data_IF_168115790921
#
_entry.id   IF_168115790921
#
_cell.length_a   1.000
_cell.length_b   1.000
_cell.length_c   1.000
_cell.angle_alpha   90.00
_cell.angle_beta   90.00
_cell.angle_gamma   90.00
#
_symmetry.space_group_name_H-M   'P 1'
#
loop_
_entity.id
_entity.type
_entity.pdbx_description
1 polymer ?
#
# COMPACT_ATOMS: atom_id res chain seq x y z
N UNK A 1 1.88 0.27 -44.80
CA UNK A 1 1.60 1.30 -44.58
C UNK A 1 0.65 1.27 -42.77
N UNK A 2 -0.71 0.91 -42.99
CA UNK A 2 -1.46 0.43 -41.45
C UNK A 2 -0.91 -0.30 -40.73
N UNK A 3 -0.44 -1.46 -41.00
CA UNK A 3 -0.23 -2.69 -39.98
C UNK A 3 1.56 -2.22 -40.09
N UNK A 4 2.18 -1.40 -40.57
CA UNK A 4 3.60 -0.42 -40.30
C UNK A 4 2.95 0.34 -38.76
N UNK A 5 2.39 1.05 -38.98
CA UNK A 5 1.91 2.43 -38.18
C UNK A 5 1.75 1.28 -36.59
N UNK A 6 0.82 0.56 -36.73
CA UNK A 6 0.27 -0.68 -35.74
C UNK A 6 1.64 -1.19 -34.69
N UNK A 7 2.55 -1.84 -35.81
CA UNK A 7 3.80 -2.36 -35.12
C UNK A 7 4.29 -1.11 -34.29
N UNK A 8 4.80 -0.15 -35.56
CA UNK A 8 5.73 0.91 -34.37
C UNK A 8 4.84 1.41 -33.35
N UNK A 9 3.67 1.67 -32.79
CA UNK A 9 2.99 1.70 -31.78
C UNK A 9 3.08 1.24 -30.88
N UNK A 10 2.65 -0.38 -31.26
CA UNK A 10 3.26 -1.15 -30.02
C UNK A 10 4.42 -1.36 -29.25
N UNK A 11 5.76 -0.82 -30.39
CA UNK A 11 7.40 -1.19 -29.80
C UNK A 11 7.32 0.23 -29.21
N UNK A 12 6.87 1.19 -28.93
CA UNK A 12 6.90 2.17 -27.67
C UNK A 12 7.69 1.99 -26.82
N UNK A 13 8.32 2.52 -25.96
CA UNK A 13 8.77 2.44 -24.72
C UNK A 13 7.81 2.37 -23.78
N UNK A 14 6.95 3.34 -23.79
CA UNK A 14 5.78 3.49 -22.75
C UNK A 14 4.67 2.39 -23.24
N UNK A 15 4.76 1.53 -23.70
CA UNK A 15 4.05 0.58 -24.09
C UNK A 15 4.49 -0.97 -23.31
N UNK A 16 5.87 -1.10 -23.79
CA UNK A 16 6.74 -1.81 -22.90
C UNK A 16 7.33 -1.76 -21.19
N UNK A 17 6.75 -0.81 -20.75
CA UNK A 17 6.72 -0.40 -19.70
C UNK A 17 5.39 -0.57 -18.89
N UNK A 18 4.55 -0.51 -19.81
CA UNK A 18 3.09 -0.46 -19.07
C UNK A 18 2.52 -2.18 -19.27
N UNK A 19 3.43 -2.90 -19.83
CA UNK A 19 3.10 -4.61 -20.34
C UNK A 19 4.04 -4.88 -19.54
N UNK A 20 5.41 -4.67 -18.95
CA UNK A 20 6.34 -5.00 -17.74
C UNK A 20 5.41 -4.95 -16.43
N UNK A 21 4.51 -3.71 -16.37
CA UNK A 21 3.90 -3.68 -15.23
C UNK A 21 2.58 -4.17 -15.01
N UNK A 22 1.73 -4.48 -15.97
CA UNK A 22 0.71 -4.88 -16.07
C UNK A 22 0.71 -6.56 -15.83
N UNK A 23 1.92 -7.51 -16.65
CA UNK A 23 2.25 -8.62 -16.25
C UNK A 23 2.52 -8.76 -14.44
N UNK A 24 2.98 -8.41 -14.04
CA UNK A 24 2.63 -8.60 -12.65
C UNK A 24 1.68 -8.64 -12.11
N UNK A 25 1.23 -9.36 -10.86
CA UNK A 25 0.25 -9.80 -10.25
C UNK A 25 -0.22 -8.18 -9.22
N UNK A 26 1.25 -7.50 -8.25
CA UNK A 26 1.05 -6.65 -8.16
C UNK A 26 0.61 -5.59 -8.77
N UNK A 27 0.96 -5.11 -10.00
CA UNK A 27 0.72 -4.28 -10.58
C UNK A 27 -0.95 -4.02 -11.39
N UNK A 28 -1.36 -5.28 -11.25
CA UNK A 28 -3.34 -5.36 -11.83
C UNK A 28 -3.63 -4.79 -10.56
N UNK A 29 -2.88 -5.42 -9.40
CA UNK A 29 -3.73 -5.35 -8.36
C UNK A 29 -4.16 -3.55 -7.83
N UNK A 30 -2.95 -3.34 -8.03
CA UNK A 30 -2.88 -1.02 -7.38
C UNK A 30 -3.68 -0.87 -8.74
N UNK A 31 -3.77 -1.54 -9.79
CA UNK A 31 -4.79 -0.36 -10.97
C UNK A 31 -6.14 -0.94 -10.05
N UNK A 32 -6.59 -2.03 -10.04
CA UNK A 32 -7.74 -2.59 -9.66
C UNK A 32 -8.05 -1.76 -8.38
N UNK A 33 -6.95 -1.46 -7.11
CA UNK A 33 -7.29 -0.80 -6.04
C UNK A 33 -8.37 0.69 -6.59
N UNK A 34 -7.34 1.07 -7.57
CA UNK A 34 -7.41 2.69 -8.04
C UNK A 34 -8.76 2.90 -8.40
N UNK A 35 -9.36 1.93 -9.26
CA UNK A 35 -10.54 1.66 -10.08
C UNK A 35 -11.47 1.66 -9.04
N UNK A 36 -11.44 0.56 -8.07
CA UNK A 36 -12.06 0.39 -7.03
C UNK A 36 -12.48 1.72 -5.77
N UNK A 37 -11.96 2.45 -5.53
CA UNK A 37 -11.86 3.56 -4.74
C UNK A 37 -11.80 4.69 -5.17
N UNK A 38 -11.83 4.38 -6.32
CA UNK A 38 -12.63 5.92 -7.39
C UNK A 38 -14.04 5.71 -7.67
N UNK A 39 -14.35 4.27 -7.80
CA UNK A 39 -15.60 4.01 -7.60
C UNK A 39 -16.28 4.33 -6.97
N UNK A 40 -15.53 3.87 -5.56
CA UNK A 40 -16.34 4.48 -4.13
C UNK A 40 -16.34 5.59 -3.90
N UNK A 41 -15.59 6.76 -4.50
CA UNK A 41 -15.81 8.30 -4.43
C UNK A 41 -16.55 8.66 -5.65
N UNK A 42 -16.87 7.96 -6.95
CA UNK A 42 -17.85 8.60 -7.51
C UNK A 42 -19.39 8.52 -7.40
N UNK A 43 -19.86 6.99 -6.69
CA UNK A 43 -20.93 6.67 -6.05
C UNK A 43 -21.51 7.50 -5.15
N UNK A 44 -20.97 8.29 -3.81
CA UNK A 44 -20.83 9.44 -3.53
C UNK A 44 -21.11 10.68 -3.50
N UNK A 45 -20.19 10.55 -4.56
CA UNK A 45 -20.41 12.08 -5.38
C UNK A 45 -21.81 12.24 -6.25
N UNK A 46 -21.96 11.14 -6.81
CA UNK A 46 -23.29 11.26 -7.57
C UNK A 46 -24.40 11.20 -6.97
N UNK A 47 -24.35 10.11 -5.83
CA UNK A 47 -25.73 10.82 -4.83
C UNK A 47 -26.03 11.72 -4.07
N UNK A 48 -24.86 12.45 -4.11
CA UNK A 48 -24.90 13.96 -3.45
C UNK A 48 -25.59 14.97 -4.57
N UNK A 49 -24.90 14.99 -5.73
CA UNK A 49 -25.44 15.27 -7.06
C UNK A 49 -27.00 15.19 -7.59
N UNK A 50 -27.51 14.28 -6.87
CA UNK A 50 -29.12 13.92 -7.37
C UNK A 50 -28.97 13.25 -8.26
N UNK A 51 -28.05 12.20 -9.32
CA UNK A 51 -28.30 11.65 -10.25
C UNK A 51 -28.91 10.34 -9.83
N UNK A 52 -29.52 9.75 -11.18
CA UNK A 52 -30.32 8.42 -11.12
C UNK A 52 -29.97 7.44 -9.83
N UNK A 53 -30.49 6.61 -9.21
CA UNK A 53 -30.30 5.40 -8.84
C UNK A 53 -29.62 4.56 -9.34
N UNK A 54 -30.18 4.30 -10.82
CA UNK A 54 -29.23 3.43 -12.13
C UNK A 54 -27.50 3.63 -12.55
N UNK A 55 -27.76 5.14 -12.36
CA UNK A 55 -26.07 5.38 -12.43
C UNK A 55 -25.19 5.34 -11.51
N UNK A 56 -25.57 5.80 -9.76
CA UNK A 56 -25.09 5.26 -8.82
C UNK A 56 -24.54 3.74 -8.70
N UNK A 57 -25.78 2.91 -8.88
CA UNK A 57 -25.61 1.70 -9.21
C UNK A 57 -24.41 0.84 -9.75
N UNK A 58 -24.00 1.84 -10.80
CA UNK A 58 -23.60 1.62 -12.11
C UNK A 58 -21.69 1.33 -11.28
N UNK A 59 -21.75 2.47 -10.21
CA UNK A 59 -20.22 2.77 -9.79
C UNK A 59 -20.50 2.10 -8.73
N UNK A 60 -21.35 1.47 -7.80
CA UNK A 60 -21.10 0.74 -6.84
C UNK A 60 -21.26 -0.80 -7.24
N UNK A 61 -21.71 -1.49 -8.13
CA UNK A 61 -21.05 -2.44 -9.00
C UNK A 61 -19.65 -2.41 -8.98
N UNK A 62 -19.02 -1.45 -9.74
CA UNK A 62 -17.62 -1.23 -10.11
C UNK A 62 -16.69 -1.72 -8.98
N UNK A 63 -17.08 -0.94 -7.97
CA UNK A 63 -16.17 -0.80 -6.75
C UNK A 63 -16.40 -2.59 -6.39
N UNK A 64 -17.92 -2.95 -6.06
CA UNK A 64 -17.95 -4.49 -5.39
C UNK A 64 -17.14 -5.02 -6.30
N UNK A 65 -17.18 -5.39 -8.09
CA UNK A 65 -16.14 -6.37 -8.43
C UNK A 65 -15.20 -5.77 -8.90
N UNK A 66 -14.54 -4.77 -8.76
CA UNK A 66 -13.09 -4.64 -8.52
C UNK A 66 -12.75 -5.21 -6.65
N UNK A 67 -13.12 -5.06 -6.17
CA UNK A 67 -12.93 -5.50 -4.61
C UNK A 67 -12.90 -6.64 -4.85
N UNK A 68 -13.86 -7.77 -5.36
CA UNK A 68 -13.90 -9.16 -5.78
C UNK A 68 -12.44 -9.76 -6.00
N UNK A 69 -12.30 -9.29 -7.62
CA UNK A 69 -11.33 -9.59 -8.21
C UNK A 69 -9.74 -9.54 -7.66
N UNK A 70 -9.45 -8.33 -6.39
CA UNK A 70 -8.71 -8.19 -5.76
C UNK A 70 -8.56 -9.06 -4.73
N UNK A 71 -9.63 -9.50 -3.90
CA UNK A 71 -9.40 -10.80 -3.21
C UNK A 71 -8.82 -12.07 -3.23
N UNK A 72 -9.44 -12.47 -4.69
CA UNK A 72 -9.38 -13.47 -5.42
C UNK A 72 -7.59 -13.37 -5.95
N UNK A 73 -6.81 -12.11 -6.70
CA UNK A 73 -5.68 -12.05 -6.86
C UNK A 73 -4.75 -12.07 -5.44
N UNK A 74 -5.41 -11.94 -4.48
CA UNK A 74 -4.10 -12.22 -2.98
C UNK A 74 -4.18 -13.76 -2.35
N UNK A 75 -5.10 -15.08 -3.08
CA UNK A 75 -4.64 -15.88 -3.13
C UNK A 75 -3.44 -16.16 -2.76
N UNK A 76 -2.75 -17.16 -1.72
CA UNK A 76 -1.33 -17.15 -1.79
C UNK A 76 -0.63 -16.42 -0.76
N UNK A 77 -0.76 -15.04 -1.19
CA UNK A 77 -0.25 -13.74 0.46
C UNK A 77 -0.29 -14.49 1.44
N UNK A 78 -1.31 -14.86 1.97
CA UNK A 78 -0.44 -15.38 3.64
C UNK A 78 0.65 -16.15 3.74
N UNK A 79 0.64 -16.60 2.71
CA UNK A 79 2.39 -17.60 2.92
C UNK A 79 3.65 -16.87 2.81
N UNK A 80 3.00 -15.54 1.90
CA UNK A 80 4.37 -14.69 1.84
C UNK A 80 4.91 -13.98 2.77
N UNK A 81 3.78 -13.39 3.73
CA UNK A 81 3.72 -12.79 4.69
C UNK A 81 3.80 -13.17 5.90
N UNK A 82 3.97 -14.54 6.03
CA UNK A 82 4.02 -15.66 6.91
C UNK A 82 5.60 -15.81 6.42
N UNK A 83 6.24 -16.22 5.49
CA UNK A 83 7.88 -16.26 5.15
C UNK A 83 8.53 -14.67 5.63
N UNK A 84 7.95 -13.56 5.40
CA UNK A 84 8.52 -12.58 5.72
C UNK A 84 8.46 -12.34 7.15
N UNK A 85 7.24 -12.72 7.72
CA UNK A 85 7.56 -12.37 9.40
C UNK A 85 8.41 -13.53 9.34
N UNK A 86 9.03 -14.72 8.94
CA UNK A 86 10.21 -15.60 9.75
C UNK A 86 11.10 -14.47 9.25
N UNK A 87 11.62 -13.65 8.35
CA UNK A 87 12.45 -13.45 7.64
C UNK A 87 12.96 -12.32 8.76
N UNK A 88 11.67 -11.23 9.45
CA UNK A 88 12.11 -10.68 10.49
C UNK A 88 12.30 -10.95 11.46
N UNK A 89 11.91 -11.73 11.81
CA UNK A 89 12.15 -12.60 13.33
C UNK A 89 13.77 -12.61 13.40
N UNK A 90 14.46 -12.46 12.50
CA UNK A 90 16.24 -12.32 12.86
C UNK A 90 16.51 -11.23 12.59
N UNK A 91 16.20 -10.05 12.43
CA UNK A 91 15.95 -8.96 12.69
C UNK A 91 16.82 -8.59 14.39
N UNK A 92 17.77 -7.56 14.02
CA UNK A 92 19.23 -7.55 15.48
C UNK A 92 18.20 -6.76 16.19
N UNK A 93 17.75 -5.48 15.42
CA UNK A 93 16.75 -4.48 16.38
C UNK A 93 15.82 -5.09 16.61
N UNK A 94 15.56 -5.26 18.27
CA UNK A 94 14.32 -5.51 19.07
C UNK A 94 13.11 -4.81 18.20
N UNK A 95 12.97 -3.33 18.40
CA UNK A 95 11.96 -3.08 18.07
C UNK A 95 11.58 -3.46 16.54
N UNK A 96 12.55 -2.99 15.51
CA UNK A 96 12.48 -3.57 13.93
C UNK A 96 11.58 -4.62 14.18
N UNK A 97 12.15 -5.77 14.52
CA UNK A 97 12.28 -7.21 14.53
C UNK A 97 10.40 -7.61 15.49
N UNK A 98 10.23 -6.82 16.34
CA UNK A 98 8.43 -6.70 16.94
C UNK A 98 7.80 -6.31 15.88
N UNK A 99 8.03 -5.11 15.73
CA UNK A 99 7.17 -4.45 14.48
C UNK A 99 6.98 -5.18 13.94
N UNK A 100 8.04 -5.37 12.73
CA UNK A 100 8.18 -6.05 11.31
C UNK A 100 7.33 -7.48 11.23
N UNK A 101 7.69 -8.02 12.39
CA UNK A 101 7.27 -9.56 12.31
C UNK A 101 5.61 -9.21 12.81
N UNK A 102 5.47 -8.47 13.50
CA UNK A 102 3.33 -8.91 14.05
C UNK A 102 2.63 -7.89 12.90
N UNK A 103 3.40 -6.86 12.03
CA UNK A 103 3.20 -6.48 11.00
C UNK A 103 2.46 -7.58 9.76
N UNK A 104 3.53 -8.29 10.08
CA UNK A 104 3.53 -9.48 8.44
C UNK A 104 2.14 -10.83 9.20
N UNK A 105 2.40 -11.23 10.48
CA UNK A 105 1.43 -11.73 10.87
C UNK A 105 0.38 -11.53 10.80
N UNK A 106 -0.03 -9.94 11.11
CA UNK A 106 -1.58 -9.15 10.91
C UNK A 106 -1.74 -9.54 9.62
N UNK A 107 -0.65 -9.20 8.21
CA UNK A 107 -1.11 -8.60 7.14
C UNK A 107 -1.61 -10.75 6.64
N UNK A 108 -0.91 -11.40 6.82
CA UNK A 108 -0.98 -12.95 7.24
C UNK A 108 -2.51 -13.47 7.48
N UNK A 109 -2.76 -13.34 8.68
CA UNK A 109 -4.22 -13.25 9.30
C UNK A 109 -5.19 -12.61 8.28
N UNK A 110 -4.82 -11.52 8.49
CA UNK A 110 -5.93 -10.23 7.50
C UNK A 110 -6.37 -11.25 6.40
N UNK A 111 -5.72 -11.73 5.35
CA UNK A 111 -5.23 -11.90 3.78
C UNK A 111 -5.75 -13.33 3.95
N UNK A 112 -5.78 -14.28 4.77
CA UNK A 112 -6.61 -15.66 5.24
C UNK A 112 -7.74 -15.96 5.39
N UNK A 113 -8.45 -14.48 6.04
CA UNK A 113 -10.08 -14.24 6.46
C UNK A 113 -10.72 -13.63 5.28
N UNK A 114 -9.53 -12.90 4.33
CA UNK A 114 -10.63 -11.93 3.10
C UNK A 114 -10.35 -13.11 1.98
N UNK A 115 -9.78 -14.63 2.38
CA UNK A 115 -10.34 -15.66 1.38
C UNK A 115 -11.64 -16.14 1.60
N UNK A 116 -11.72 -16.27 2.90
CA UNK A 116 -13.24 -16.91 3.16
C UNK A 116 -14.39 -15.46 2.86
N UNK A 117 -13.68 -14.31 2.85
CA UNK A 117 -14.93 -13.02 2.23
C UNK A 117 -14.87 -13.30 0.90
N UNK A 118 -14.04 -13.64 0.12
CA UNK A 118 -14.39 -14.08 -1.02
C UNK A 118 -14.58 -15.37 -1.57
N UNK A 119 -14.89 -16.30 -1.08
CA UNK A 119 -15.49 -16.99 -1.21
C UNK A 119 -17.03 -17.31 -1.15
N UNK A 120 -17.33 -16.54 -0.03
CA UNK A 120 -18.78 -16.13 0.14
C UNK A 120 -19.34 -15.23 -0.60
N UNK A 121 -18.61 -13.66 -1.30
CA UNK A 121 -18.92 -13.07 -2.15
C UNK A 121 -18.78 -13.62 -3.81
N UNK A 122 -18.23 -14.19 -4.33
CA UNK A 122 -18.50 -15.60 -5.26
C UNK A 122 -19.31 -16.36 -5.90
N UNK A 123 -19.72 -16.74 -4.39
CA UNK A 123 -21.21 -17.30 -3.98
C UNK A 123 -20.91 -18.72 -4.11
N UNK A 124 -19.98 -19.42 -3.89
CA UNK A 124 -18.98 -20.81 -3.73
C UNK A 124 -20.08 -21.35 -2.74
N UNK A 125 -19.32 -21.20 -1.18
CA UNK A 125 -20.34 -21.07 -0.56
C UNK A 125 -20.85 -19.79 0.90
N UNK A 126 -22.16 -19.82 1.19
CA UNK A 126 -22.71 -18.80 2.01
C UNK A 126 -22.18 -19.16 3.77
N UNK A 127 -21.35 -18.39 3.92
CA UNK A 127 -20.67 -18.81 5.18
C UNK A 127 -21.94 -18.14 6.49
N UNK A 128 -22.60 -18.66 7.45
CA UNK A 128 -23.36 -18.11 8.04
C UNK A 128 -22.66 -16.84 9.10
N UNK A 129 -21.39 -16.90 9.47
CA UNK A 129 -20.37 -15.84 10.09
C UNK A 129 -19.64 -15.20 9.54
N UNK A 130 -20.30 -14.67 7.81
CA UNK A 130 -19.42 -14.16 7.17
C UNK A 130 -18.92 -12.60 7.91
N UNK A 131 -19.92 -11.73 8.77
CA UNK A 131 -19.84 -10.55 8.78
C UNK A 131 -18.80 -10.42 10.08
N UNK A 132 -18.66 -11.64 11.31
CA UNK A 132 -17.75 -12.18 12.12
C UNK A 132 -16.20 -11.80 11.45
N UNK A 133 -16.01 -12.72 10.21
CA UNK A 133 -14.82 -13.53 9.61
C UNK A 133 -14.32 -12.07 8.82
N UNK A 134 -15.48 -10.48 8.11
CA UNK A 134 -15.27 -9.32 7.48
C UNK A 134 -14.37 -9.09 8.75
N UNK A 135 -15.12 -8.78 9.89
CA UNK A 135 -15.02 -7.49 10.64
C UNK A 135 -13.50 -8.30 11.44
N UNK A 136 -13.21 -9.38 12.22
CA UNK A 136 -11.60 -9.60 12.46
C UNK A 136 -10.62 -9.67 10.92
N UNK A 137 -11.00 -9.39 9.64
CA UNK A 137 -10.19 -9.52 8.76
C UNK A 137 -10.37 -7.99 8.76
N UNK A 138 -10.92 -7.05 8.72
CA UNK A 138 -10.47 -5.34 9.11
C UNK A 138 -9.78 -5.37 10.45
N UNK A 139 -10.04 -6.18 11.50
CA UNK A 139 -8.91 -5.09 12.70
C UNK A 139 -7.51 -6.28 12.89
N UNK A 140 -7.70 -7.00 11.77
CA UNK A 140 -5.76 -7.58 11.26
C UNK A 140 -5.21 -6.87 10.39
N UNK A 141 -6.00 -6.32 9.23
CA UNK A 141 -5.40 -5.15 8.62
C UNK A 141 -4.73 -3.76 8.91
N UNK A 142 -5.91 -3.55 10.41
CA UNK A 142 -6.00 -2.27 10.64
C UNK A 142 -4.35 -2.76 11.99
N UNK A 143 -4.64 -3.49 12.92
CA UNK A 143 -3.14 -4.21 13.44
C UNK A 143 -1.92 -3.60 12.86
N UNK A 144 -1.86 -4.59 11.44
CA UNK A 144 -0.91 -4.91 10.91
C UNK A 144 -0.45 -2.88 9.99
N UNK A 145 -1.08 -2.25 10.38
CA UNK A 145 -0.53 -0.79 9.62
C UNK A 145 -0.56 -0.06 11.00
N UNK A 146 -1.11 -0.27 12.06
CA UNK A 146 -0.57 0.31 13.37
C UNK A 146 1.11 -0.53 13.68
N UNK A 147 1.19 -1.82 13.39
CA UNK A 147 2.74 -1.74 13.53
C UNK A 147 3.64 -1.38 12.33
N UNK A 148 3.50 -0.75 10.92
CA UNK A 148 3.77 -0.60 10.23
C UNK A 148 4.33 0.93 10.41
N UNK A 149 3.41 1.15 11.23
CA UNK A 149 3.37 3.05 11.49
C UNK A 149 4.17 3.25 12.83
N UNK A 150 3.77 2.56 13.50
CA UNK A 150 5.43 2.42 14.57
C UNK A 150 6.79 1.98 14.80
N UNK A 151 6.50 0.83 13.24
CA UNK A 151 7.92 0.62 12.69
C UNK A 151 8.57 1.94 11.72
N UNK A 152 8.05 2.47 10.95
CA UNK A 152 8.57 3.66 10.09
C UNK A 152 8.73 4.85 11.37
N UNK A 153 7.89 5.15 12.07
CA UNK A 153 8.16 6.15 13.36
C UNK A 153 9.74 6.03 13.96
N UNK A 154 10.17 4.62 14.38
CA UNK A 154 11.25 4.52 14.92
C UNK A 154 12.15 4.65 14.05
N UNK A 155 12.10 4.05 12.47
CA UNK A 155 12.97 4.15 11.83
C UNK A 155 13.72 5.48 11.49
N UNK A 156 12.07 6.53 11.11
CA UNK A 156 12.56 8.12 11.02
C UNK A 156 13.87 8.97 11.97
N UNK A 157 13.33 8.49 13.57
CA UNK A 157 13.33 8.69 14.65
C UNK A 157 15.41 8.26 14.48
N UNK A 158 15.72 7.01 14.33
CA UNK A 158 16.91 6.47 14.01
C UNK A 158 17.78 7.45 12.91
N UNK A 159 16.68 7.53 11.69
CA UNK A 159 17.89 7.86 11.13
C UNK A 159 17.44 9.57 11.16
N UNK A 160 16.60 10.33 11.59
CA UNK A 160 17.18 11.75 12.01
C UNK A 160 18.39 11.73 13.05
N UNK A 161 18.68 10.71 14.13
CA UNK A 161 19.80 10.92 14.68
C UNK A 161 20.98 10.81 13.63
N UNK A 162 20.97 9.65 13.02
CA UNK A 162 22.03 9.56 12.24
C UNK A 162 22.34 10.95 11.57
N UNK A 163 21.53 11.43 11.12
CA UNK A 163 21.34 12.90 10.51
C UNK A 163 22.52 13.99 11.14
N UNK A 164 21.53 14.03 12.17
CA UNK A 164 22.09 14.83 13.77
C UNK A 164 23.68 14.95 14.04
N UNK A 165 23.96 13.33 14.17
CA UNK A 165 25.15 13.57 14.70
C UNK A 165 26.30 13.43 13.71
N UNK A 166 26.14 13.09 12.29
CA UNK A 166 26.94 13.31 11.12
C UNK A 166 27.05 15.09 10.70
N UNK A 167 25.88 15.64 11.21
CA UNK A 167 25.76 17.19 10.99
C UNK A 167 26.97 17.69 12.25
N UNK A 168 26.62 17.35 13.23
CA UNK A 168 27.36 17.63 14.59
C UNK A 168 28.89 17.13 14.57
N UNK A 169 29.24 16.70 13.79
CA UNK A 169 30.88 16.15 13.51
C UNK A 169 31.46 17.07 12.57
N UNK A 170 30.76 17.72 11.98
CA UNK A 170 31.43 18.99 10.94
C UNK A 170 31.79 20.39 11.78
N UNK A 171 30.65 20.79 12.94
CA UNK A 171 30.70 21.98 13.83
C UNK A 171 31.83 21.53 15.01
N UNK A 172 32.03 20.51 15.27
CA UNK A 172 32.69 20.22 17.07
C UNK A 172 34.33 19.54 17.03
N UNK A 173 35.06 19.69 15.56
CA UNK A 173 36.48 19.26 15.84
C UNK A 173 37.14 20.55 15.54
N UNK A 174 38.21 20.91 16.39
CA UNK A 174 39.35 21.56 15.75
C UNK A 174 40.34 21.04 14.66
N UNK A 175 40.38 20.10 14.45
CA UNK A 175 41.37 20.08 13.04
C UNK A 175 40.85 18.67 12.53
N UNK A 176 40.15 18.86 11.51
CA UNK A 176 39.29 18.45 10.47
C UNK A 176 39.14 16.57 10.76
N UNK A 177 37.84 16.36 11.12
CA UNK A 177 37.79 14.83 10.72
C UNK A 177 36.10 14.90 10.09
N UNK A 178 36.70 14.90 8.67
CA UNK A 178 35.38 14.84 8.00
C UNK A 178 35.32 15.51 6.52
N UNK A 179 35.46 15.28 5.51
CA UNK A 179 35.80 15.65 4.25
C UNK A 179 34.03 16.51 4.38
N UNK A 180 34.21 17.57 4.34
CA UNK A 180 32.62 18.23 3.42
C UNK A 180 32.09 17.70 2.60
N UNK A 181 32.67 17.55 1.63
CA UNK A 181 32.21 16.56 0.51
C UNK A 181 31.75 15.62 0.45
N UNK A 182 32.53 14.54 1.75
CA UNK A 182 31.97 12.88 2.44
C UNK A 182 30.77 13.81 3.18
N UNK A 183 30.84 14.14 4.27
CA UNK A 183 29.41 14.41 4.93
C UNK A 183 28.28 14.92 4.28
N UNK A 184 28.43 15.65 3.28
CA UNK A 184 27.19 15.84 2.67
C UNK A 184 26.90 14.64 1.76
N UNK A 185 28.31 13.91 0.93
CA UNK A 185 27.56 12.74 0.60
C UNK A 185 26.62 12.03 1.04
N UNK A 186 26.97 11.84 2.58
CA UNK A 186 26.65 10.63 3.26
C UNK A 186 25.18 11.57 3.98
N UNK A 187 24.83 12.79 4.00
CA UNK A 187 24.16 13.27 4.17
C UNK A 187 22.86 12.69 2.96
N UNK A 188 22.99 13.15 1.90
CA UNK A 188 22.48 12.72 0.84
C UNK A 188 21.82 10.95 0.74
N UNK A 189 23.13 10.65 0.94
CA UNK A 189 22.51 8.67 1.47
C UNK A 189 21.55 8.43 2.44
N UNK A 190 21.83 9.06 3.60
CA UNK A 190 20.88 9.43 4.80
C UNK A 190 19.30 9.79 4.15
N UNK A 191 19.74 11.02 2.96
CA UNK A 191 17.82 11.38 2.46
C UNK A 191 17.59 10.50 1.86
N UNK A 192 17.90 9.90 1.23
CA UNK A 192 17.52 8.57 0.39
C UNK A 192 17.40 7.25 1.16
N UNK A 193 17.55 7.05 1.96
CA UNK A 193 17.15 6.18 3.15
C UNK A 193 15.86 6.68 3.58
N UNK A 194 15.86 7.59 4.00
CA UNK A 194 14.36 8.70 4.38
C UNK A 194 13.20 8.17 3.47
N UNK A 195 13.08 9.00 1.85
CA UNK A 195 12.24 9.15 1.13
C UNK A 195 11.50 7.23 1.32
N UNK A 196 11.61 5.99 1.23
CA UNK A 196 10.69 5.21 1.01
C UNK A 196 10.20 4.62 2.54
N UNK A 197 10.82 5.39 3.93
CA UNK A 197 9.86 5.29 4.57
C UNK A 197 8.89 6.69 5.21
N UNK A 198 9.03 7.30 5.14
CA UNK A 198 8.19 8.90 5.00
C UNK A 198 7.05 8.31 4.14
N UNK A 199 7.31 7.49 2.65
CA UNK A 199 6.20 7.87 1.71
C UNK A 199 5.73 6.08 2.36
N UNK A 200 5.83 5.65 2.76
CA UNK A 200 5.55 4.02 3.68
C UNK A 200 4.65 5.01 4.87
N UNK A 201 4.93 5.73 5.62
CA UNK A 201 4.45 6.03 6.93
C UNK A 201 2.89 6.72 6.42
N UNK A 202 3.26 7.97 5.26
CA UNK A 202 2.18 8.46 4.71
C UNK A 202 1.27 7.38 4.08
N UNK A 203 1.64 6.63 3.48
CA UNK A 203 0.13 5.26 2.87
C UNK A 203 -0.01 4.69 3.66
N UNK A 204 0.48 4.40 4.95
CA UNK A 204 -0.11 3.72 5.95
C UNK A 204 -1.25 4.51 7.05
N UNK A 205 -0.51 5.92 7.18
CA UNK A 205 -1.55 6.57 7.86
C UNK A 205 -2.67 6.88 7.10
N UNK A 206 -2.72 7.09 5.52
CA UNK A 206 -3.71 7.32 5.14
C UNK A 206 -4.89 5.78 5.11
N UNK A 207 -4.05 5.04 4.70
CA UNK A 207 -4.62 3.47 4.58
C UNK A 207 -5.27 3.07 5.93
N UNK A 208 -5.11 3.14 6.83
CA UNK A 208 -5.82 3.16 8.34
C UNK A 208 -7.05 3.30 8.26
N UNK A 209 -7.52 4.80 7.43
CA UNK A 209 -8.79 4.97 7.68
C UNK A 209 -9.91 4.32 7.02
N UNK A 210 -9.13 3.27 5.97
CA UNK A 210 -10.19 2.18 5.53
C UNK A 210 -11.02 0.91 6.67
N UNK A 211 -9.60 0.33 7.43
CA UNK A 211 -10.54 -0.47 7.87
C UNK A 211 -11.01 0.65 9.48
N UNK A 212 -10.61 1.42 10.01
CA UNK A 212 -11.34 2.19 10.79
C UNK A 212 -12.85 2.66 10.17
N UNK A 213 -12.93 3.07 8.93
CA UNK A 213 -14.55 2.72 8.61
C UNK A 213 -15.04 1.55 8.74
N UNK A 214 -14.51 0.93 7.89
CA UNK A 214 -15.14 -0.32 8.10
C UNK A 214 -15.61 -1.10 9.52
N UNK A 215 -15.07 -0.78 10.55
CA UNK A 215 -14.85 -1.11 12.01
C UNK A 215 -15.45 -0.39 12.83
N UNK A 216 -16.30 0.94 12.31
CA UNK A 216 -17.14 2.08 12.79
C UNK A 216 -17.09 2.63 13.76
N UNK A 217 -15.30 2.88 13.53
CA UNK A 217 -14.45 3.58 14.96
C UNK A 217 -14.51 4.90 14.44
N UNK A 218 -14.49 5.12 13.11
CA UNK A 218 -14.67 6.96 12.58
C UNK A 218 -15.66 7.23 11.73
N UNK A 219 -16.73 8.26 12.17
CA UNK A 219 -17.96 8.36 10.79
C UNK A 219 -17.04 9.33 10.04
N UNK A 220 -16.59 8.88 8.83
CA UNK A 220 -16.04 9.93 7.82
C UNK A 220 -17.24 9.19 6.23
N UNK A 221 -17.39 10.07 5.74
CA UNK A 221 -18.06 10.06 4.13
C UNK A 221 -16.84 9.07 3.38
N UNK A 222 -17.91 8.30 2.66
CA UNK A 222 -17.41 7.47 1.80
C UNK A 222 -16.70 7.63 0.86
N UNK A 223 -17.09 9.25 0.63
CA UNK A 223 -16.10 9.89 -0.43
C UNK A 223 -14.99 10.21 -0.06
N UNK A 224 -14.58 10.82 1.15
CA UNK A 224 -12.96 10.90 1.81
C UNK A 224 -12.31 9.67 1.66
N UNK A 225 -12.85 8.78 2.52
CA UNK A 225 -12.50 7.11 1.77
C UNK A 225 -11.79 6.57 0.71
N UNK A 226 -12.65 7.20 -0.30
CA UNK A 226 -12.82 6.76 -1.36
C UNK A 226 -11.11 7.45 -1.78
N UNK A 227 -10.94 8.57 -1.93
CA UNK A 227 -10.36 9.38 -2.23
C UNK A 227 -9.13 9.17 -1.18
N UNK A 228 -8.61 8.74 -0.33
CA UNK A 228 -7.79 8.25 0.62
C UNK A 228 -7.24 6.99 -0.38
N UNK A 229 -8.12 5.92 -0.53
CA UNK A 229 -7.39 4.88 -1.09
C UNK A 229 -7.21 5.07 -2.33
N UNK A 230 -7.35 5.89 -3.25
CA UNK A 230 -7.22 6.57 -4.20
C UNK A 230 -5.97 6.96 -4.75
N UNK A 231 -5.61 7.85 -3.47
CA UNK A 231 -4.54 8.34 -3.73
C UNK A 231 -3.15 7.47 -2.63
N UNK A 232 -3.71 6.37 -1.75
CA UNK A 232 -2.44 5.63 -1.79
C UNK A 232 -2.50 4.34 -2.52
N UNK A 233 -3.50 4.37 -3.71
CA UNK A 233 -3.38 3.38 -4.69
C UNK A 233 -2.43 4.03 -6.12
N UNK A 234 -2.28 5.15 -6.03
CA UNK A 234 -1.78 5.76 -6.87
C UNK A 234 -0.08 5.63 -6.12
N UNK A 235 -0.22 6.27 -5.30
CA UNK A 235 1.50 5.93 -4.30
C UNK A 235 1.82 4.51 -5.00
N UNK A 236 1.34 3.16 -4.78
CA UNK A 236 1.20 2.19 -4.71
C UNK A 236 2.11 2.03 -6.26
N UNK A 237 1.14 2.16 -6.90
CA UNK A 237 1.18 2.03 -8.32
C UNK A 237 2.68 2.70 -9.18
N UNK A 238 2.88 3.90 -8.66
CA UNK A 238 4.48 4.57 -8.42
C UNK A 238 5.06 3.68 -8.12
N UNK A 239 5.17 3.15 -7.02
CA UNK A 239 6.35 2.80 -6.52
C UNK A 239 6.57 1.13 -7.10
N UNK A 240 5.38 0.38 -7.56
CA UNK A 240 5.27 -0.67 -8.49
C UNK A 240 6.14 -0.24 -9.42
N UNK A 241 5.81 0.30 -10.41
CA UNK A 241 6.29 0.94 -11.46
C UNK A 241 7.57 1.23 -11.84
N UNK A 242 7.98 1.76 -10.46
CA UNK A 242 9.77 2.17 -10.18
C UNK A 242 10.51 0.95 -9.87
N UNK A 243 9.89 0.10 -9.13
CA UNK A 243 10.49 -1.59 -9.09
C UNK A 243 10.61 -2.08 -10.37
N UNK A 244 9.85 -2.12 -11.14
CA UNK A 244 9.73 -3.12 -12.56
C UNK A 244 10.27 -2.83 -13.67
N UNK A 245 10.30 -1.23 -13.98
CA UNK A 245 11.03 -0.24 -14.86
C UNK A 245 12.53 0.40 -14.40
N UNK A 246 12.66 0.18 -13.52
CA UNK A 246 13.74 0.43 -12.81
C UNK A 246 13.97 2.50 -13.43
N UNK A 247 13.05 3.22 -12.66
CA UNK A 247 12.91 4.48 -12.75
C UNK A 247 12.23 5.12 -11.86
#
# INVERSE_FOLDING_TARGET
>A
RQMTMVIEALQRPMVNSSLKYASTTVGRDKVYRAVQNFARFMAWYLLRQGYSKATIQRWEALKKNMSLSRKLMRFGKPVEHLQSASKAWNEKDEVLRFTSTFRQLSYAAYLFMDTFVWINGAGIYKIKQIKTIAERSMRFWMAGLIFSILGSLYKLYGISLRYKNLRASLKGSEKGVGDPEYVKSRCKDIEKEREPVVRQLVQDSLDIILPMKSLKYIDLDDGLVGLAGFITSIMGMQTQWRKVNGK
#
